data_IF_862997061999
#
_entry.id   IF_862997061999
#
_cell.length_a   1.000
_cell.length_b   1.000
_cell.length_c   1.000
_cell.angle_alpha   90.00
_cell.angle_beta   90.00
_cell.angle_gamma   90.00
#
_symmetry.space_group_name_H-M   'P 1'
#
loop_
_entity.id
_entity.type
_entity.pdbx_description
1 polymer ?
#
# COMPACT_ATOMS: atom_id res chain seq x y z
N UNK A 1 -15.46 15.09 10.47
CA UNK A 1 -15.62 14.12 9.39
C UNK A 1 -15.33 14.66 8.12
N UNK A 2 -14.39 14.22 7.31
CA UNK A 2 -13.83 15.27 6.15
C UNK A 2 -13.86 14.81 5.15
N UNK A 3 -14.00 12.97 4.97
CA UNK A 3 -13.62 12.27 3.72
C UNK A 3 -15.05 10.94 4.24
N UNK A 4 -16.03 11.17 4.55
CA UNK A 4 -17.41 10.22 4.54
C UNK A 4 -17.99 10.06 3.08
N UNK A 5 -18.10 11.17 2.49
CA UNK A 5 -18.50 11.36 0.66
C UNK A 5 -17.62 10.27 -0.08
N UNK A 6 -16.38 10.30 0.18
CA UNK A 6 -15.33 9.54 -0.76
C UNK A 6 -15.67 8.05 -0.23
N UNK A 7 -15.66 7.59 0.62
CA UNK A 7 -15.53 6.18 1.52
C UNK A 7 -17.03 6.15 0.94
N UNK A 8 -17.58 6.55 1.00
CA UNK A 8 -19.59 6.27 0.69
C UNK A 8 -19.55 6.05 -0.93
N UNK A 9 -18.81 6.79 -1.86
CA UNK A 9 -19.11 6.25 -2.97
C UNK A 9 -18.28 5.29 -3.39
N UNK A 10 -17.45 4.64 -2.59
CA UNK A 10 -16.48 3.18 -3.18
C UNK A 10 -17.27 2.41 -2.33
N UNK A 11 -17.96 2.36 -1.70
CA UNK A 11 -18.90 1.23 -1.06
C UNK A 11 -20.05 1.72 -2.15
N UNK A 12 -20.83 2.81 -2.51
CA UNK A 12 -21.63 2.38 -3.64
C UNK A 12 -21.41 1.63 -4.68
N UNK A 13 -19.97 2.37 -5.09
CA UNK A 13 -19.32 1.62 -6.53
C UNK A 13 -19.20 -0.21 -6.33
N UNK A 14 -18.86 -0.93 -5.17
CA UNK A 14 -19.02 -1.95 -4.86
C UNK A 14 -20.23 -2.58 -4.78
N UNK A 15 -21.32 -1.82 -4.43
CA UNK A 15 -22.65 -2.17 -4.22
C UNK A 15 -23.01 -2.40 -5.82
N UNK A 16 -22.75 -1.18 -6.76
CA UNK A 16 -23.47 -1.55 -7.61
C UNK A 16 -23.00 -2.84 -8.79
N UNK A 17 -21.63 -2.59 -8.74
CA UNK A 17 -20.06 -3.42 -10.17
C UNK A 17 -20.26 -4.66 -9.76
N UNK A 18 -20.53 -5.26 -7.41
CA UNK A 18 -20.42 -6.42 -7.09
C UNK A 18 -20.89 -7.07 -6.57
N UNK A 19 -22.87 -6.85 -6.88
CA UNK A 19 -23.33 -7.07 -5.54
C UNK A 19 -23.62 -8.57 -5.13
N UNK A 20 -23.01 -9.40 -5.59
CA UNK A 20 -22.69 -10.91 -4.65
C UNK A 20 -22.04 -10.76 -4.19
N UNK A 21 -20.82 -10.31 -4.37
CA UNK A 21 -19.91 -9.95 -3.36
C UNK A 21 -20.70 -9.06 -2.11
N UNK A 22 -21.27 -7.68 -2.29
CA UNK A 22 -22.00 -6.73 -1.71
C UNK A 22 -22.56 -7.30 -0.66
N UNK A 23 -23.86 -8.30 -1.07
CA UNK A 23 -24.77 -8.93 -0.57
C UNK A 23 -24.52 -10.15 0.37
N UNK A 24 -23.34 -10.23 0.88
CA UNK A 24 -22.76 -11.47 1.76
C UNK A 24 -22.16 -10.79 2.52
N UNK A 25 -21.88 -9.36 2.68
CA UNK A 25 -21.14 -8.88 3.38
C UNK A 25 -21.88 -8.27 4.93
N UNK A 26 -21.55 -8.34 5.87
CA UNK A 26 -21.92 -7.78 6.91
C UNK A 26 -21.79 -6.86 7.13
N UNK A 27 -22.40 -5.94 8.64
CA UNK A 27 -22.06 -4.77 8.31
C UNK A 27 -20.90 -3.96 9.48
N UNK A 28 -20.39 -4.75 9.68
CA UNK A 28 -18.74 -4.99 10.32
C UNK A 28 -17.83 -5.07 9.09
N UNK A 29 -18.33 -6.17 8.21
CA UNK A 29 -17.15 -6.22 6.92
C UNK A 29 -17.51 -5.05 6.13
N UNK A 30 -18.58 -4.32 5.66
CA UNK A 30 -18.42 -3.26 5.08
C UNK A 30 -17.60 -1.90 5.95
N UNK A 31 -17.37 -1.92 7.25
CA UNK A 31 -16.61 -1.35 7.80
C UNK A 31 -15.54 -1.51 7.73
N UNK A 32 -14.97 -2.81 7.71
CA UNK A 32 -13.66 -3.01 7.28
C UNK A 32 -13.06 -2.76 6.33
N UNK A 33 -14.11 -2.66 5.17
CA UNK A 33 -14.05 -2.06 3.73
C UNK A 33 -13.58 -0.35 3.74
N UNK A 34 -14.43 0.02 4.55
CA UNK A 34 -14.17 1.36 4.43
C UNK A 34 -13.02 1.49 5.32
N UNK A 35 -12.18 1.11 6.06
CA UNK A 35 -11.07 1.10 6.62
C UNK A 35 -10.02 0.78 5.98
N UNK A 36 -10.20 -0.13 5.53
CA UNK A 36 -8.78 -0.46 4.01
C UNK A 36 -8.95 0.71 2.72
N UNK A 37 -9.93 1.31 2.66
CA UNK A 37 -10.36 2.41 1.73
C UNK A 37 -9.33 3.65 2.53
N UNK A 38 -9.51 4.05 3.86
CA UNK A 38 -8.92 4.78 4.58
C UNK A 38 -7.64 4.67 4.40
N UNK A 39 -6.97 3.42 4.42
CA UNK A 39 -5.55 3.11 4.73
C UNK A 39 -5.48 3.30 3.25
N UNK A 40 -5.47 2.87 2.29
CA UNK A 40 -5.45 3.06 0.64
C UNK A 40 -5.02 4.47 0.70
N UNK A 41 -6.35 5.17 0.83
CA UNK A 41 -6.06 7.25 0.54
C UNK A 41 -5.13 7.50 1.39
N UNK A 42 -4.86 7.47 2.60
CA UNK A 42 -3.83 7.59 3.68
C UNK A 42 -2.57 7.12 2.52
N UNK A 43 -2.09 6.65 1.76
CA UNK A 43 -0.90 6.61 1.11
C UNK A 43 -1.45 7.33 -0.50
N UNK A 44 -2.16 7.25 -1.35
CA UNK A 44 -2.42 8.05 -2.12
C UNK A 44 -2.10 9.54 -1.83
N UNK A 45 -3.25 9.76 -0.88
CA UNK A 45 -2.57 11.72 -0.09
C UNK A 45 -1.07 11.82 0.31
N UNK A 46 -0.59 11.01 0.98
CA UNK A 46 0.67 11.53 1.44
C UNK A 46 2.10 10.80 0.00
N UNK A 47 1.77 10.10 -0.67
CA UNK A 47 2.82 9.98 -2.22
C UNK A 47 2.60 10.99 -2.90
N UNK A 48 0.85 11.79 -2.90
CA UNK A 48 0.78 12.82 -3.66
C UNK A 48 1.27 14.37 -3.61
N UNK A 49 1.94 14.22 -2.23
CA UNK A 49 3.16 15.27 -1.76
C UNK A 49 4.20 15.16 -2.89
N UNK A 50 4.39 14.45 -3.31
CA UNK A 50 5.73 14.44 -4.28
C UNK A 50 4.99 14.62 -5.48
N UNK A 51 3.93 15.26 -5.85
CA UNK A 51 3.84 14.83 -7.35
C UNK A 51 4.17 16.70 -7.94
N UNK A 52 4.36 17.06 -7.26
CA UNK A 52 5.55 18.24 -7.82
C UNK A 52 6.66 18.34 -8.93
N UNK A 53 6.63 19.37 -9.51
CA UNK A 53 7.59 19.04 -11.10
C UNK A 53 9.13 18.89 -10.49
N UNK A 54 8.90 19.30 -8.80
CA UNK A 54 10.65 19.15 -8.19
C UNK A 54 10.98 17.76 -8.12
N UNK A 55 10.41 17.25 -7.99
CA UNK A 55 10.02 15.58 -7.92
C UNK A 55 10.58 14.52 -9.32
N UNK A 56 9.39 15.19 -10.55
CA UNK A 56 10.02 14.26 -11.54
C UNK A 56 11.22 14.21 -11.79
N UNK A 57 12.10 14.31 -11.72
CA UNK A 57 13.65 14.02 -12.06
C UNK A 57 14.35 13.22 -10.75
N UNK A 58 13.48 12.78 -9.83
CA UNK A 58 14.19 12.38 -8.98
C UNK A 58 13.82 10.99 -9.51
N UNK A 59 15.16 10.07 -8.49
CA UNK A 59 15.05 8.30 -8.82
C UNK A 59 14.03 7.53 -8.50
N UNK A 60 13.39 7.86 -7.39
CA UNK A 60 11.95 6.97 -6.67
C UNK A 60 10.99 7.37 -7.52
N UNK A 61 10.69 8.52 -8.24
CA UNK A 61 9.66 9.40 -8.86
C UNK A 61 8.62 8.58 -9.28
N UNK A 62 8.28 7.58 -10.66
CA UNK A 62 8.16 6.70 -11.39
C UNK A 62 7.45 5.37 -10.36
N UNK A 63 8.79 5.16 -9.90
CA UNK A 63 8.61 4.09 -8.51
C UNK A 63 7.95 4.42 -7.60
N UNK A 64 7.42 5.39 -7.10
CA UNK A 64 6.10 6.05 -5.82
C UNK A 64 4.96 6.01 -7.09
N UNK A 65 5.04 6.72 -8.08
CA UNK A 65 3.57 6.83 -8.86
C UNK A 65 3.11 5.72 -9.07
N UNK A 66 3.97 4.57 -9.39
CA UNK A 66 3.60 3.44 -9.62
C UNK A 66 3.18 2.47 -8.07
N UNK A 67 3.64 2.69 -7.27
CA UNK A 67 3.26 1.79 -5.97
C UNK A 67 2.02 2.70 -5.74
N UNK A 68 1.68 4.63 -5.58
CA UNK A 68 0.38 4.50 -4.92
C UNK A 68 -0.44 4.27 -6.53
N UNK A 69 -0.62 3.38 -7.54
CA UNK A 69 -1.51 3.22 -8.33
C UNK A 69 -1.63 1.52 -8.12
N UNK A 70 -0.73 0.85 -7.31
CA UNK A 70 -0.88 -0.32 -7.01
C UNK A 70 -1.61 -0.67 -5.78
N UNK A 71 -1.83 0.56 -5.04
CA UNK A 71 -2.03 0.51 -3.55
C UNK A 71 -3.62 0.60 -3.70
N UNK A 72 -3.91 1.45 -4.48
CA UNK A 72 -5.84 1.70 -5.05
C UNK A 72 -5.80 0.67 -5.35
N UNK A 73 -5.27 -0.28 -6.13
CA UNK A 73 -6.35 -1.45 -7.15
C UNK A 73 -6.20 -2.55 -6.28
N UNK A 74 -5.63 -2.47 -5.17
CA UNK A 74 -6.13 -3.10 -3.56
C UNK A 74 -7.66 -3.49 -3.83
N UNK A 75 -8.09 -2.23 -3.26
CA UNK A 75 -9.60 -1.45 -3.49
C UNK A 75 -10.23 -2.25 -4.90
N UNK A 76 -9.92 -2.14 -5.87
CA UNK A 76 -10.76 -2.97 -7.25
C UNK A 76 -10.54 -4.46 -6.92
N UNK A 77 -9.57 -5.13 -6.62
CA UNK A 77 -9.39 -6.51 -6.48
C UNK A 77 -10.32 -7.29 -4.96
N UNK A 78 -10.03 -6.25 -4.55
CA UNK A 78 -10.95 -6.80 -3.09
C UNK A 78 -12.32 -7.92 -3.52
N UNK A 79 -13.12 -7.11 -4.33
CA UNK A 79 -14.51 -7.62 -4.66
C UNK A 79 -13.96 -9.20 -5.34
N UNK A 80 -13.04 -9.29 -5.59
CA UNK A 80 -12.58 -10.14 -6.96
C UNK A 80 -12.65 -11.96 -5.46
N UNK A 81 -12.82 -10.97 -4.63
CA UNK A 81 -12.53 -12.28 -3.52
C UNK A 81 -11.19 -13.25 -3.86
N UNK A 82 -10.12 -12.74 -4.45
CA UNK A 82 -9.17 -13.75 -4.74
C UNK A 82 -7.40 -13.73 -3.82
N UNK A 83 -7.53 -14.79 -3.16
CA UNK A 83 -6.79 -14.22 -2.01
C UNK A 83 -5.28 -14.70 -3.06
N UNK A 84 -4.67 -15.03 -3.73
CA UNK A 84 -3.83 -14.77 -4.42
C UNK A 84 -3.31 -13.89 -5.39
N UNK A 85 -4.54 -13.32 -6.16
CA UNK A 85 -4.13 -11.89 -6.45
C UNK A 85 -3.77 -11.08 -5.93
N UNK A 86 -4.37 -11.38 -4.46
CA UNK A 86 -4.46 -10.01 -3.25
C UNK A 86 -2.62 -10.06 -3.09
N UNK A 87 -2.50 -11.32 -2.88
CA UNK A 87 -1.03 -11.88 -2.67
C UNK A 87 0.54 -11.44 -3.27
N UNK A 88 -0.16 -11.72 -4.89
CA UNK A 88 0.36 -11.37 -5.54
C UNK A 88 0.53 -9.63 -6.07
N UNK A 89 0.01 -9.00 -6.00
CA UNK A 89 -0.13 -7.35 -5.65
C UNK A 89 0.66 -7.24 -4.32
N UNK A 90 0.36 -7.43 -3.29
CA UNK A 90 1.21 -6.71 -2.00
C UNK A 90 2.37 -7.49 -2.41
N UNK A 91 3.24 -8.98 -2.84
CA UNK A 91 4.02 -8.64 -3.08
C UNK A 91 5.25 -7.74 -3.90
N UNK A 92 4.05 -7.36 -5.04
CA UNK A 92 4.42 -5.96 -5.75
C UNK A 92 4.80 -4.87 -5.25
N UNK A 93 3.86 -5.01 -3.91
CA UNK A 93 4.27 -3.25 -3.45
C UNK A 93 5.31 -3.38 -2.49
N UNK A 94 5.55 -4.27 -1.83
CA UNK A 94 6.41 -4.75 -0.95
C UNK A 94 8.01 -4.23 -1.86
N UNK A 95 8.21 -5.24 -3.35
CA UNK A 95 9.15 -5.16 -3.82
C UNK A 95 9.00 -3.61 -3.97
N UNK A 96 8.24 -2.88 -4.83
CA UNK A 96 8.38 -1.29 -5.01
C UNK A 96 9.11 -0.81 -3.33
N UNK A 97 8.34 -0.80 -2.80
CA UNK A 97 8.46 -0.17 -1.38
C UNK A 97 10.04 -0.08 -1.16
N UNK A 98 11.11 -1.63 -1.00
CA UNK A 98 12.33 -1.66 -1.51
C UNK A 98 13.17 -0.67 -2.18
N UNK A 99 12.87 -1.03 -3.91
CA UNK A 99 12.90 0.11 -4.55
C UNK A 99 13.33 1.49 -4.24
N UNK A 100 11.98 2.22 -3.83
CA UNK A 100 11.85 3.46 -3.41
C UNK A 100 12.22 3.55 -1.72
N UNK A 101 12.74 2.58 -1.32
CA UNK A 101 13.60 3.07 -0.31
C UNK A 101 15.44 3.18 -0.85
N UNK A 102 15.58 2.11 -1.38
CA UNK A 102 16.95 2.43 -2.05
C UNK A 102 17.35 3.28 -2.74
N UNK A 103 16.15 3.78 -3.53
CA UNK A 103 16.49 4.73 -4.43
C UNK A 103 16.74 6.27 -3.87
N UNK A 104 16.07 6.37 -2.21
CA UNK A 104 16.05 7.48 -1.59
C UNK A 104 17.73 7.50 -0.92
N UNK A 105 17.80 6.29 -0.44
CA UNK A 105 18.91 6.60 -0.09
C UNK A 105 20.46 6.63 -1.11
N UNK A 106 19.93 6.48 -2.12
CA UNK A 106 20.74 6.40 -3.29
C UNK A 106 20.83 7.36 -4.66
N UNK A 107 20.52 8.68 -4.12
CA UNK A 107 19.61 9.44 -5.28
C UNK A 107 21.04 9.82 -6.65
N UNK A 108 22.11 9.23 -6.29
CA UNK A 108 22.91 8.95 -7.37
C UNK A 108 22.50 7.90 -9.21
N UNK A 109 22.37 7.26 -8.37
CA UNK A 109 21.42 5.58 -9.12
C UNK A 109 20.31 6.51 -10.49
N UNK A 110 20.21 6.05 -11.65
CA UNK A 110 19.19 5.72 -12.09
C UNK A 110 18.35 4.64 -11.90
N UNK A 111 17.10 5.32 -12.08
CA UNK A 111 16.41 4.30 -12.04
C UNK A 111 15.84 2.89 -12.47
N UNK A 112 16.36 3.21 -13.50
CA UNK A 112 16.19 1.86 -14.70
C UNK A 112 17.22 1.07 -13.86
N UNK A 113 18.63 1.72 -13.14
CA UNK A 113 19.92 0.50 -12.41
C UNK A 113 18.74 0.28 -11.56
N UNK A 114 18.55 0.73 -10.46
CA UNK A 114 17.63 0.20 -9.81
C UNK A 114 16.86 -0.71 -9.61
N UNK A 115 15.80 -0.42 -10.35
CA UNK A 115 15.22 -1.93 -11.14
C UNK A 115 15.49 -3.11 -11.43
N UNK A 116 16.94 -2.76 -11.80
CA UNK A 116 17.82 -3.68 -11.90
C UNK A 116 18.43 -4.75 -10.97
N UNK A 117 18.36 -4.08 -10.07
CA UNK A 117 19.43 -4.59 -8.75
C UNK A 117 18.63 -5.72 -7.66
N UNK A 118 19.37 -6.87 -7.50
CA UNK A 118 18.40 -7.90 -7.01
C UNK A 118 18.49 -7.96 -5.32
N UNK A 119 17.17 -7.45 -5.03
CA UNK A 119 16.49 -7.26 -3.34
C UNK A 119 17.71 -7.98 -2.43
N UNK A 120 18.46 -8.73 -2.51
CA UNK A 120 19.49 -9.22 -1.38
C UNK A 120 20.36 -7.93 -2.02
N UNK A 121 20.67 -7.68 -2.18
CA UNK A 121 21.69 -6.72 -2.46
C UNK A 121 21.50 -5.60 -1.92
N UNK A 122 19.94 -5.04 -2.17
CA UNK A 122 19.32 -4.11 -1.80
C UNK A 122 19.07 -3.72 -0.08
N UNK A 123 18.80 -5.30 -0.20
CA UNK A 123 18.64 -5.05 1.35
C UNK A 123 19.84 -5.08 2.41
N UNK A 124 20.95 -5.50 2.14
CA UNK A 124 21.81 -5.33 2.76
C UNK A 124 22.77 -3.81 2.37
N UNK A 125 22.54 -3.41 1.73
CA UNK A 125 23.24 -1.91 1.61
C UNK A 125 21.85 -1.30 2.48
N UNK A 126 20.60 -1.62 2.66
CA UNK A 126 19.84 -0.77 3.13
C UNK A 126 19.88 -0.86 4.64
N UNK A 127 20.50 -2.29 5.36
CA UNK A 127 20.85 -2.36 6.85
C UNK A 127 21.66 -1.39 7.32
N UNK A 128 20.97 -1.13 9.03
CA UNK A 128 21.38 0.04 9.94
C UNK A 128 20.44 1.86 8.95
N UNK A 129 20.09 2.06 7.89
CA UNK A 129 19.38 3.13 7.35
C UNK A 129 17.85 3.34 7.61
N UNK A 130 17.05 1.73 7.77
CA UNK A 130 15.90 1.30 8.21
C UNK A 130 15.53 1.53 9.65
N UNK A 131 14.44 2.21 10.00
CA UNK A 131 14.21 1.46 11.57
C UNK A 131 13.46 0.35 11.35
N UNK A 132 12.00 -0.02 10.30
CA UNK A 132 11.62 -0.74 10.06
C UNK A 132 11.89 -2.37 9.27
N UNK A 133 13.06 -1.71 9.27
CA UNK A 133 14.38 -2.66 8.23
C UNK A 133 13.82 -3.97 8.41
N UNK A 134 13.22 -4.67 9.79
CA UNK A 134 12.96 -6.30 10.05
C UNK A 134 11.51 -6.48 9.38
N UNK A 135 10.56 -5.21 9.80
CA UNK A 135 9.11 -5.94 9.35
C UNK A 135 9.01 -6.07 7.51
N UNK A 136 9.79 -5.03 7.25
CA UNK A 136 10.12 -4.92 5.74
C UNK A 136 10.66 -6.39 5.06
N UNK A 137 11.38 -7.05 5.66
CA UNK A 137 12.26 -8.25 5.58
C UNK A 137 11.71 -9.56 5.36
N UNK A 138 10.21 -9.42 6.70
CA UNK A 138 9.64 -10.55 6.91
C UNK A 138 8.21 -10.33 6.23
N UNK A 139 7.91 -8.86 5.70
CA UNK A 139 6.72 -9.07 4.74
C UNK A 139 7.41 -9.91 3.00
N UNK A 140 8.90 -9.94 2.65
CA UNK A 140 9.24 -10.20 1.80
C UNK A 140 9.70 -11.72 1.81
N UNK A 141 10.03 -11.78 2.80
CA UNK A 141 9.93 -13.30 3.03
C UNK A 141 8.37 -14.00 2.82
N UNK A 142 7.56 -13.93 3.69
CA UNK A 142 6.55 -14.38 3.60
C UNK A 142 6.20 -14.16 2.02
N UNK A 143 6.07 -13.55 1.39
CA UNK A 143 5.68 -13.75 0.12
C UNK A 143 6.35 -14.06 -1.07
N UNK A 144 7.52 -13.98 -0.58
CA UNK A 144 8.80 -14.61 -1.69
C UNK A 144 8.69 -16.59 -1.44
N UNK A 145 7.81 -16.85 -0.39
CA UNK A 145 8.04 -18.35 0.10
C UNK A 145 6.54 -18.77 -0.59
N UNK A 146 5.67 -17.61 -0.69
CA UNK A 146 3.93 -18.02 -1.48
C UNK A 146 4.02 -18.55 -2.41
N UNK A 147 5.05 -17.86 -3.43
CA UNK A 147 5.04 -18.17 -5.03
C UNK A 147 6.29 -19.21 -5.42
N UNK A 148 6.85 -19.69 -4.64
CA UNK A 148 7.45 -21.22 -4.50
C UNK A 148 6.92 -22.36 -3.99
N UNK A 149 5.99 -22.11 -3.58
CA UNK A 149 4.95 -23.43 -3.07
C UNK A 149 3.67 -23.28 -3.92
N UNK A 150 4.21 -23.34 -5.71
CA UNK A 150 2.98 -23.62 -6.22
C UNK A 150 2.86 -25.18 -6.75
N UNK A 151 1.77 -25.56 -5.28
CA UNK A 151 1.72 -27.27 -5.29
C UNK A 151 0.63 -27.07 -6.14
N UNK A 152 0.52 -27.83 -7.52
CA UNK A 152 -0.75 -28.00 -7.81
C UNK A 152 -1.85 -28.45 -7.26
N UNK A 153 -2.69 -27.71 -6.89
CA UNK A 153 -4.13 -28.15 -6.40
C UNK A 153 -4.88 -28.64 -7.53
N UNK A 154 -5.34 -30.00 -7.66
CA UNK A 154 -6.27 -30.64 -8.57
C UNK A 154 -7.30 -29.58 -8.30
N UNK A 155 -7.81 -28.83 -9.67
CA UNK A 155 -8.88 -28.01 -9.67
C UNK A 155 -10.64 -29.01 -10.07
N UNK A 156 -11.04 -29.24 -8.92
CA UNK A 156 -12.01 -29.97 -8.51
C UNK A 156 -13.49 -29.00 -8.52
N UNK A 157 -14.38 -29.40 -9.16
CA UNK A 157 -16.22 -28.64 -8.62
C UNK A 157 -16.40 -28.26 -7.36
N UNK A 158 -15.48 -28.69 -6.18
CA UNK A 158 -15.45 -28.08 -5.03
C UNK A 158 -14.82 -26.81 -4.93
N UNK A 159 -13.03 -26.65 -5.39
CA UNK A 159 -12.61 -25.38 -5.62
C UNK A 159 -13.14 -24.49 -5.99
N UNK A 160 -14.18 -24.59 -7.29
CA UNK A 160 -14.92 -23.80 -7.77
C UNK A 160 -15.88 -23.07 -6.61
N UNK A 161 -16.34 -24.17 -5.95
CA UNK A 161 -17.86 -23.65 -5.26
C UNK A 161 -16.95 -22.89 -3.92
N UNK A 162 -15.34 -23.10 -3.74
CA UNK A 162 -15.31 -22.59 -2.29
C UNK A 162 -14.83 -21.11 -3.21
N UNK A 163 -14.36 -20.69 -4.19
CA UNK A 163 -13.37 -19.54 -4.71
C UNK A 163 -14.71 -19.30 -4.86
N UNK A 164 -16.47 -19.25 -5.09
CA UNK A 164 -17.51 -18.39 -5.12
C UNK A 164 -17.74 -18.27 -3.65
N UNK A 165 -17.11 -18.49 -2.63
CA UNK A 165 -18.24 -18.35 -1.60
C UNK A 165 -16.72 -17.28 -0.84
N UNK A 166 -17.53 -15.88 -0.52
CA UNK A 166 -16.68 -14.65 -0.09
C UNK A 166 -15.73 -15.25 0.93
N UNK A 167 -14.35 -15.24 0.80
CA UNK A 167 -13.48 -14.82 1.27
C UNK A 167 -13.69 -13.76 2.42
N UNK A 168 -14.28 -13.56 3.39
CA UNK A 168 -14.89 -11.94 4.17
C UNK A 168 -13.66 -12.26 4.91
N UNK A 169 -12.76 -12.73 5.49
CA UNK A 169 -10.99 -12.62 6.29
C UNK A 169 -10.18 -11.64 5.11
N UNK A 170 -10.82 -11.99 3.92
CA UNK A 170 -9.85 -11.50 3.44
C UNK A 170 -9.65 -9.85 3.54
N UNK A 171 -10.25 -9.30 3.48
CA UNK A 171 -10.50 -7.73 3.70
C UNK A 171 -9.88 -7.34 5.06
N UNK A 172 -9.79 -7.79 5.87
CA UNK A 172 -9.23 -7.93 7.29
C UNK A 172 -8.13 -8.07 6.83
N UNK A 173 -7.18 -9.19 6.60
CA UNK A 173 -5.82 -9.74 5.73
C UNK A 173 -5.66 -8.58 5.28
N UNK A 174 -6.18 -7.84 4.06
CA UNK A 174 -5.35 -7.04 3.20
C UNK A 174 -5.13 -5.77 3.79
N UNK A 175 -6.18 -4.99 4.80
CA UNK A 175 -5.92 -4.12 5.52
C UNK A 175 -4.73 -4.01 6.66
N UNK A 176 -4.72 -5.02 7.56
CA UNK A 176 -3.61 -5.33 8.04
C UNK A 176 -2.25 -5.41 7.10
N UNK A 177 -1.98 -6.45 6.12
CA UNK A 177 -0.54 -6.21 5.22
C UNK A 177 -0.36 -5.44 5.14
N UNK A 178 -1.76 -4.51 4.15
CA UNK A 178 -1.25 -2.98 3.29
C UNK A 178 -0.92 -1.90 4.74
N UNK A 179 -1.35 -2.05 6.17
CA UNK A 179 -1.10 -1.36 7.48
C UNK A 179 0.39 -1.44 7.54
N UNK A 180 0.86 -2.40 7.71
CA UNK A 180 2.50 -3.01 8.12
C UNK A 180 3.10 -2.05 7.15
N UNK A 181 2.69 -2.24 5.54
CA UNK A 181 3.49 -1.36 4.43
C UNK A 181 3.47 0.20 4.54
N UNK A 182 1.82 0.68 5.22
CA UNK A 182 2.06 2.10 5.50
C UNK A 182 2.81 2.49 6.79
N UNK A 183 2.96 1.31 7.29
CA UNK A 183 3.43 2.13 8.71
C UNK A 183 5.15 2.37 8.32
N UNK A 184 6.07 1.21 7.30
CA UNK A 184 7.23 1.41 6.68
C UNK A 184 7.34 2.38 5.87
N UNK A 185 6.23 2.36 4.87
CA UNK A 185 6.49 3.73 3.89
C UNK A 185 6.57 4.87 4.84
N UNK A 186 5.69 5.43 5.84
CA UNK A 186 5.96 6.62 6.70
C UNK A 186 7.25 6.86 7.26
N UNK A 187 7.74 5.79 7.84
CA UNK A 187 8.43 5.91 8.77
C UNK A 187 10.33 5.92 8.25
N UNK A 188 9.92 5.26 7.48
CA UNK A 188 11.28 5.24 6.49
C UNK A 188 11.60 5.38 4.92
N UNK A 189 10.14 6.12 4.67
CA UNK A 189 10.31 7.27 3.77
C UNK A 189 9.86 8.60 3.68
N UNK A 190 8.22 8.87 3.84
CA UNK A 190 7.72 10.01 3.64
C UNK A 190 8.52 11.08 5.06
N UNK A 191 8.29 10.76 6.08
CA UNK A 191 8.76 11.57 6.90
C UNK A 191 10.28 11.58 6.95
N UNK A 192 11.36 11.58 6.58
CA UNK A 192 12.66 11.52 6.08
C UNK A 192 12.47 12.32 5.42
N UNK A 193 11.80 11.76 4.27
CA UNK A 193 11.93 12.90 3.21
C UNK A 193 11.40 14.14 2.87
N UNK A 194 10.54 14.58 3.71
CA UNK A 194 9.54 15.76 3.97
C UNK A 194 10.28 16.92 4.83
N UNK A 195 11.59 16.16 6.16
CA UNK A 195 12.06 16.48 6.76
C UNK A 195 12.86 17.62 6.00
N UNK A 196 13.60 17.14 5.08
CA UNK A 196 14.72 17.38 4.35
C UNK A 196 13.84 18.67 3.49
N UNK A 197 12.99 18.39 2.81
CA UNK A 197 12.38 19.72 1.69
C UNK A 197 11.61 20.27 1.83
N UNK A 198 10.65 20.34 3.18
CA UNK A 198 9.63 21.35 3.69
C UNK A 198 8.51 21.93 2.79
N UNK A 199 7.28 20.76 3.37
CA UNK A 199 5.77 21.02 2.70
C UNK A 199 5.47 22.26 2.30
N UNK A 200 5.30 22.59 1.05
CA UNK A 200 4.64 23.90 1.01
C UNK A 200 2.78 23.90 1.98
N UNK A 201 2.33 24.90 1.99
CA UNK A 201 1.35 25.18 2.94
C UNK A 201 0.26 24.45 2.02
N UNK A 202 -0.06 24.13 1.20
CA UNK A 202 -1.06 23.86 0.41
C UNK A 202 -1.58 21.92 0.50
N UNK A 203 -0.07 21.37 0.76
CA UNK A 203 0.33 20.23 1.08
C UNK A 203 -0.06 19.67 2.20
N UNK A 204 0.17 20.54 3.19
CA UNK A 204 0.06 20.63 4.97
C UNK A 204 -1.67 20.47 4.86
N UNK A 205 -2.40 21.86 4.38
CA UNK A 205 -3.48 21.37 4.29
C UNK A 205 -4.16 20.60 3.98
N UNK A 206 -3.70 20.15 2.60
CA UNK A 206 -4.29 18.45 2.01
C UNK A 206 -4.01 17.33 2.87
N UNK A 207 -2.47 17.26 3.76
CA UNK A 207 -2.43 15.84 4.54
C UNK A 207 -3.56 15.94 5.65
N UNK A 208 -3.65 17.23 6.37
CA UNK A 208 -3.97 17.47 7.62
C UNK A 208 -6.08 17.25 7.38
N UNK A 209 -6.33 17.59 6.26
CA UNK A 209 -8.15 17.42 5.52
C UNK A 209 -8.15 15.99 5.31
N UNK A 210 -7.24 15.61 4.70
CA UNK A 210 -7.64 13.97 3.52
C UNK A 210 -6.75 13.30 4.64
N UNK A 211 -6.17 13.00 5.62
CA UNK A 211 -5.61 11.90 6.34
C UNK A 211 -6.87 11.20 6.83
N UNK A 212 -6.36 10.17 7.34
CA UNK A 212 -6.91 9.64 8.87
C UNK A 212 -6.46 10.45 9.91
N UNK A 213 -7.39 10.58 10.79
CA UNK A 213 -7.01 11.23 12.54
C UNK A 213 -5.69 10.72 13.19
N UNK A 214 -5.57 9.37 12.88
CA UNK A 214 -4.34 8.56 13.65
C UNK A 214 -3.42 9.25 12.56
N UNK A 215 -3.13 8.98 11.27
CA UNK A 215 -2.28 9.25 10.49
C UNK A 215 -1.69 11.14 10.68
N UNK A 216 -2.93 11.95 10.75
CA UNK A 216 -2.45 13.55 11.01
C UNK A 216 -1.67 13.41 12.63
N UNK A 217 -2.45 12.95 13.57
CA UNK A 217 -1.86 12.88 14.95
C UNK A 217 -0.50 12.77 14.79
N UNK A 218 -0.03 11.68 13.97
CA UNK A 218 1.45 10.97 14.15
C UNK A 218 2.16 11.89 12.94
N UNK A 219 1.69 13.21 11.97
CA UNK A 219 2.26 13.77 11.42
C UNK A 219 2.88 15.16 12.21
N UNK A 220 1.52 15.45 13.24
CA UNK A 220 2.02 16.69 14.43
C UNK A 220 2.61 16.14 15.18
N UNK A 221 3.19 15.13 16.15
CA UNK A 221 3.85 14.27 16.87
C UNK A 221 5.39 14.79 16.67
N UNK A 222 5.45 14.68 15.00
CA UNK A 222 6.62 14.93 14.54
C UNK A 222 7.32 16.27 13.92
N UNK A 223 5.93 17.07 14.12
CA UNK A 223 6.34 18.79 13.68
C UNK A 223 6.25 18.65 11.61
N UNK A 224 5.65 17.70 11.19
CA UNK A 224 5.41 17.88 9.51
C UNK A 224 3.97 18.71 9.37
N UNK A 225 3.15 18.46 9.44
CA UNK A 225 2.03 19.24 9.42
C UNK A 225 1.66 20.27 10.76
#
# INVERSE_FOLDING_TARGET
MVNSWIVNNYIDYIEVNFPNFFSKLSANEVEALKELYFLMNDFFVMGSCFDGVEYESVNFYNLLNEFKVYMSRILLIIPINDKYLIDSLLRLLIEKLYRILYAHFHPHLLEHSIRKHERRKMSVRLEGSLSKKKDLDDLYSAYSELVHHSNSNPTDLLNFRQLSDTNIDLIQYAAEKSGVLKEIFIVDFFMLKVSESQLNIASKMRLKNQLTREAVIRLENVNII
#
